data_IF_554803477073
#
_entry.id   IF_554803477073
#
_cell.length_a   1.000
_cell.length_b   1.000
_cell.length_c   1.000
_cell.angle_alpha   90.00
_cell.angle_beta   90.00
_cell.angle_gamma   90.00
#
_symmetry.space_group_name_H-M   'P 1'
#
loop_
_entity.id
_entity.type
_entity.pdbx_description
1 polymer ?
#
# COMPACT_ATOMS: atom_id res chain seq x y z
N UNK A 1 23.88 -27.18 -24.75
CA UNK A 1 23.06 -26.06 -25.19
C UNK A 1 20.94 -26.44 -24.96
N UNK A 2 20.54 -27.10 -26.12
CA UNK A 2 19.08 -27.60 -25.73
C UNK A 2 18.39 -27.83 -24.45
N UNK A 3 19.28 -28.55 -24.17
CA UNK A 3 19.16 -29.31 -22.48
C UNK A 3 18.61 -28.28 -21.67
N UNK A 4 19.78 -27.39 -21.56
CA UNK A 4 20.25 -25.99 -20.90
C UNK A 4 18.80 -25.19 -20.85
N UNK A 5 18.39 -25.08 -22.21
CA UNK A 5 17.59 -24.08 -22.33
C UNK A 5 16.33 -24.40 -21.84
N UNK A 6 15.78 -25.83 -22.18
CA UNK A 6 14.33 -26.18 -21.71
C UNK A 6 14.17 -26.43 -19.55
N UNK A 7 15.43 -26.91 -19.40
CA UNK A 7 16.14 -26.45 -18.12
C UNK A 7 15.32 -24.97 -16.99
N UNK A 8 16.04 -23.74 -18.30
CA UNK A 8 15.90 -22.37 -17.76
C UNK A 8 14.53 -22.02 -18.12
N UNK A 9 13.30 -22.70 -18.68
CA UNK A 9 12.56 -22.05 -19.24
C UNK A 9 11.38 -22.73 -17.85
N UNK A 10 11.86 -23.78 -17.83
CA UNK A 10 11.23 -24.52 -16.38
C UNK A 10 11.50 -24.11 -15.25
N UNK A 11 12.42 -23.69 -14.92
CA UNK A 11 12.52 -22.92 -13.90
C UNK A 11 11.93 -21.07 -14.36
N UNK A 12 11.98 -20.69 -15.09
CA UNK A 12 11.38 -19.22 -15.28
C UNK A 12 9.79 -19.61 -15.28
N UNK A 13 9.12 -20.69 -15.78
CA UNK A 13 7.42 -21.08 -15.88
C UNK A 13 7.16 -21.17 -13.85
N UNK A 14 7.93 -21.78 -13.13
CA UNK A 14 7.82 -22.33 -11.91
C UNK A 14 8.02 -20.63 -11.11
N UNK A 15 8.88 -19.63 -11.71
CA UNK A 15 9.31 -18.61 -10.56
C UNK A 15 7.97 -17.90 -11.06
N UNK A 16 7.40 -17.85 -12.51
CA UNK A 16 6.52 -17.11 -13.19
C UNK A 16 5.00 -16.98 -11.82
N UNK A 17 4.53 -18.57 -12.34
CA UNK A 17 3.93 -19.07 -10.91
C UNK A 17 3.83 -18.51 -9.69
N UNK A 18 5.10 -19.10 -8.97
CA UNK A 18 5.21 -18.07 -7.30
C UNK A 18 5.19 -16.85 -7.42
N UNK A 19 5.30 -15.92 -8.54
CA UNK A 19 4.84 -14.53 -8.29
C UNK A 19 3.73 -14.24 -8.36
N UNK A 20 2.93 -15.05 -9.44
CA UNK A 20 1.48 -14.61 -9.77
C UNK A 20 1.32 -15.30 -8.35
N UNK A 21 1.25 -16.11 -8.07
CA UNK A 21 0.34 -17.05 -6.55
C UNK A 21 0.71 -15.95 -5.51
N UNK A 22 2.20 -15.78 -5.30
CA UNK A 22 2.52 -14.41 -4.17
C UNK A 22 1.70 -13.13 -4.30
N UNK A 23 1.12 -12.57 -5.45
CA UNK A 23 0.60 -11.83 -6.10
C UNK A 23 -0.98 -11.83 -5.20
N UNK A 24 -1.65 -13.13 -5.89
CA UNK A 24 -2.89 -13.66 -5.50
C UNK A 24 -2.84 -14.15 -4.20
N UNK A 25 -1.48 -14.32 -3.01
CA UNK A 25 -1.73 -14.69 -1.27
C UNK A 25 -2.17 -13.84 -0.81
N UNK A 26 -1.57 -12.25 -1.31
CA UNK A 26 -1.43 -11.41 -0.12
C UNK A 26 0.11 -11.05 0.83
N UNK A 27 1.28 -11.33 -0.43
CA UNK A 27 2.36 -11.51 0.17
C UNK A 27 2.82 -9.66 0.86
N UNK A 28 3.76 -10.26 1.64
CA UNK A 28 4.26 -8.91 1.94
C UNK A 28 5.43 -8.49 1.13
N UNK A 29 5.54 -6.95 0.80
CA UNK A 29 7.07 -6.33 0.45
C UNK A 29 8.48 -7.13 0.50
N UNK A 30 8.14 -7.61 1.34
CA UNK A 30 9.16 -8.06 2.43
C UNK A 30 9.76 -9.21 1.75
N UNK A 31 8.47 -9.96 1.57
CA UNK A 31 8.69 -11.66 1.07
C UNK A 31 9.21 -11.13 -0.61
N UNK A 32 8.86 -10.12 -1.11
CA UNK A 32 8.92 -10.51 -2.82
C UNK A 32 10.36 -9.54 -2.70
N UNK A 33 11.21 -8.65 -1.75
CA UNK A 33 12.65 -8.60 -1.97
C UNK A 33 13.13 -9.86 -1.47
N UNK A 34 13.10 -10.75 -0.71
CA UNK A 34 14.35 -11.72 -0.52
C UNK A 34 13.79 -12.70 -1.73
N UNK A 35 12.57 -12.97 -2.42
CA UNK A 35 12.60 -13.98 -3.32
C UNK A 35 13.96 -13.37 -4.71
N UNK A 36 14.11 -11.70 -4.23
CA UNK A 36 14.81 -11.59 -5.83
C UNK A 36 15.93 -11.29 -5.40
N UNK A 37 16.83 -11.34 -4.22
CA UNK A 37 18.22 -11.74 -3.98
C UNK A 37 18.09 -12.89 -3.81
N UNK A 38 17.30 -14.06 -3.38
CA UNK A 38 17.31 -15.49 -3.64
C UNK A 38 17.60 -15.78 -5.33
N UNK A 39 17.35 -15.42 -6.09
CA UNK A 39 16.90 -15.77 -7.32
C UNK A 39 18.28 -14.91 -8.29
N UNK A 40 18.89 -13.95 -7.81
CA UNK A 40 20.48 -12.89 -7.70
C UNK A 40 21.07 -14.08 -7.77
N UNK A 41 21.18 -14.59 -6.89
CA UNK A 41 22.50 -15.38 -6.20
C UNK A 41 22.49 -16.98 -6.77
N UNK A 42 21.61 -17.30 -7.00
CA UNK A 42 20.92 -18.59 -7.60
C UNK A 42 21.14 -19.01 -9.12
N UNK A 43 21.17 -18.58 -9.95
CA UNK A 43 20.69 -18.37 -11.61
C UNK A 43 21.29 -17.39 -12.55
N UNK A 44 22.20 -17.67 -13.31
CA UNK A 44 23.22 -17.07 -14.19
C UNK A 44 22.06 -16.23 -14.85
N UNK A 45 22.37 -14.77 -15.02
CA UNK A 45 21.52 -13.74 -15.47
C UNK A 45 21.53 -13.97 -16.57
N UNK A 46 19.95 -14.63 -17.17
CA UNK A 46 19.13 -14.53 -18.46
C UNK A 46 17.55 -14.71 -18.33
N UNK A 47 16.89 -15.10 -17.27
CA UNK A 47 15.64 -14.73 -16.83
C UNK A 47 15.63 -13.73 -16.70
N UNK A 48 15.18 -13.34 -17.91
CA UNK A 48 14.50 -12.02 -18.37
C UNK A 48 14.52 -10.71 -17.63
N UNK A 49 15.21 -9.94 -17.76
CA UNK A 49 15.88 -8.80 -17.16
C UNK A 49 14.77 -7.95 -17.11
N UNK A 50 13.58 -7.74 -17.94
CA UNK A 50 12.22 -7.73 -17.97
C UNK A 50 11.27 -7.69 -16.82
N UNK A 51 11.10 -8.68 -16.61
CA UNK A 51 10.36 -9.44 -15.47
C UNK A 51 11.11 -9.26 -13.98
N UNK A 52 12.24 -9.05 -13.90
CA UNK A 52 13.01 -8.54 -13.00
C UNK A 52 12.89 -7.45 -12.19
N UNK A 53 12.66 -6.85 -13.90
CA UNK A 53 13.02 -4.94 -13.40
C UNK A 53 11.29 -4.64 -13.33
N UNK A 54 10.37 -5.66 -13.80
CA UNK A 54 8.99 -5.26 -13.34
C UNK A 54 8.74 -5.52 -12.17
N UNK A 55 9.42 -6.23 -11.24
CA UNK A 55 9.24 -6.63 -9.95
C UNK A 55 10.10 -5.60 -9.09
N UNK A 56 11.51 -5.37 -9.30
CA UNK A 56 11.87 -3.83 -8.78
C UNK A 56 11.22 -2.45 -9.02
N UNK A 57 10.46 -2.12 -10.45
CA UNK A 57 9.89 -1.27 -10.26
C UNK A 57 8.54 -1.03 -9.41
N UNK A 58 8.47 -2.39 -9.34
CA UNK A 58 7.33 -2.98 -8.04
C UNK A 58 7.35 -2.69 -6.63
N UNK A 59 8.46 -3.02 -6.47
CA UNK A 59 9.04 -2.67 -5.31
C UNK A 59 9.41 -1.21 -4.67
N UNK A 60 10.07 -0.40 -5.99
CA UNK A 60 10.59 0.90 -5.76
C UNK A 60 9.00 1.62 -5.58
N UNK A 61 7.84 1.19 -5.88
CA UNK A 61 6.80 2.01 -5.99
C UNK A 61 6.23 1.64 -4.64
N UNK A 62 6.23 0.93 -4.46
CA UNK A 62 5.75 0.22 -2.28
C UNK A 62 6.89 1.17 -1.68
N UNK A 63 7.79 1.21 -1.85
CA UNK A 63 8.77 1.94 -0.65
C UNK A 63 8.71 3.39 -0.92
N UNK A 64 8.72 3.97 -2.17
CA UNK A 64 7.75 5.61 -2.83
C UNK A 64 6.90 5.90 -2.20
N UNK A 65 5.84 5.07 -2.16
CA UNK A 65 4.40 5.11 -1.40
C UNK A 65 4.38 4.80 0.25
N UNK A 66 5.66 3.92 0.61
CA UNK A 66 5.58 4.06 2.18
C UNK A 66 6.67 5.05 2.53
N UNK A 67 7.28 6.17 2.00
CA UNK A 67 8.07 7.15 2.47
C UNK A 67 6.90 8.37 1.86
N UNK A 68 5.99 8.54 1.39
CA UNK A 68 4.84 9.53 1.50
C UNK A 68 4.18 9.25 2.20
N UNK A 69 4.06 8.64 2.82
CA UNK A 69 2.98 7.71 3.77
C UNK A 69 3.67 8.47 4.97
N UNK A 70 5.04 7.88 5.36
CA UNK A 70 5.92 8.82 6.38
C UNK A 70 5.71 9.72 6.41
N UNK A 71 6.34 10.47 5.55
CA UNK A 71 6.24 12.27 5.54
C UNK A 71 4.69 13.07 5.79
N UNK A 72 3.48 12.31 5.22
CA UNK A 72 2.58 12.82 5.23
C UNK A 72 2.02 12.36 7.01
N UNK A 73 2.89 11.29 7.62
CA UNK A 73 2.27 11.20 8.85
C UNK A 73 3.12 11.77 9.91
N UNK A 74 3.92 12.40 9.79
CA UNK A 74 5.16 13.51 10.29
C UNK A 74 4.45 15.28 9.84
N UNK A 75 3.72 15.18 8.86
CA UNK A 75 3.40 16.73 8.74
C UNK A 75 2.09 17.15 9.89
N UNK A 76 2.49 18.53 10.25
CA UNK A 76 1.48 18.86 11.19
C UNK A 76 0.61 19.75 10.06
N UNK A 77 -0.63 19.69 10.12
CA UNK A 77 -1.98 20.22 9.43
C UNK A 77 -2.19 19.33 8.44
N UNK A 78 -1.88 18.09 8.15
CA UNK A 78 -2.67 17.28 6.86
C UNK A 78 -3.61 17.49 6.81
N UNK A 79 -3.98 17.54 5.55
CA UNK A 79 -5.45 17.46 4.74
C UNK A 79 -6.08 15.76 5.03
N UNK A 80 -7.05 15.46 5.34
CA UNK A 80 -7.73 13.88 5.28
C UNK A 80 -8.20 13.78 4.05
N UNK A 81 -8.24 14.25 3.13
CA UNK A 81 -8.45 14.68 1.74
C UNK A 81 -7.23 13.29 1.24
N UNK A 82 -6.03 14.07 1.78
CA UNK A 82 -4.44 13.39 1.22
C UNK A 82 -4.28 12.32 2.08
N UNK A 83 -4.72 11.90 2.75
CA UNK A 83 -4.70 10.40 3.91
C UNK A 83 -5.36 9.72 2.86
N UNK A 84 -6.80 9.91 2.31
CA UNK A 84 -8.05 9.26 1.64
C UNK A 84 -7.05 8.92 0.41
N UNK A 85 -6.60 9.50 -0.35
CA UNK A 85 -6.13 9.49 -1.36
C UNK A 85 -4.96 8.32 -1.40
N UNK A 86 -3.95 8.46 -0.41
CA UNK A 86 -3.35 7.51 0.05
C UNK A 86 -4.00 5.97 0.71
N UNK A 87 -4.37 6.37 0.80
CA UNK A 87 -5.54 4.94 0.98
C UNK A 87 -5.94 4.15 -0.29
N UNK A 88 -6.41 5.14 -1.52
CA UNK A 88 -7.19 4.77 -2.80
C UNK A 88 -5.23 4.45 -3.54
N UNK A 89 -4.85 4.79 -3.06
CA UNK A 89 -3.09 4.63 -3.78
C UNK A 89 -2.70 2.79 -3.50
N UNK A 90 -2.85 2.54 -1.81
CA UNK A 90 -2.73 2.04 -1.32
C UNK A 90 -3.40 0.05 -1.82
N UNK A 91 -4.57 0.65 -2.24
CA UNK A 91 -5.57 -0.51 -2.53
C UNK A 91 -5.17 -0.77 -4.20
N UNK A 92 -4.50 0.39 -4.57
CA UNK A 92 -3.92 -0.02 -6.39
C UNK A 92 -2.70 -1.16 -5.97
N UNK A 93 -1.82 -0.98 -5.08
CA UNK A 93 -0.88 -2.11 -5.17
C UNK A 93 -1.01 -3.08 -4.90
N UNK A 94 -2.45 -4.11 -4.05
CA UNK A 94 -2.37 -5.42 -3.89
C UNK A 94 -1.62 -6.24 -3.13
N UNK A 95 -0.69 -5.40 -2.30
CA UNK A 95 0.46 -6.17 -1.43
C UNK A 95 0.16 -5.84 0.02
N UNK A 96 0.63 -5.84 1.15
CA UNK A 96 0.81 -5.74 2.52
C UNK A 96 1.72 -4.57 2.67
N UNK A 97 1.66 -3.72 3.76
CA UNK A 97 2.55 -3.18 3.57
C UNK A 97 1.95 -2.62 5.26
N UNK A 98 3.13 -2.80 5.64
CA UNK A 98 3.29 -2.74 7.65
C UNK A 98 2.79 -1.12 7.73
N UNK A 99 3.16 -0.23 7.60
CA UNK A 99 2.74 1.04 7.43
C UNK A 99 1.10 1.30 6.74
N UNK A 100 0.42 0.93 6.37
CA UNK A 100 -1.28 1.15 5.91
C UNK A 100 -1.87 0.58 7.30
N UNK A 101 -1.57 0.03 8.46
CA UNK A 101 -2.09 -0.26 9.39
C UNK A 101 -2.16 0.91 10.40
N UNK A 102 -0.75 2.02 10.22
CA UNK A 102 -0.73 3.65 11.02
C UNK A 102 -1.20 4.42 10.52
N UNK A 103 -1.15 4.42 8.81
CA UNK A 103 -2.25 5.17 8.04
C UNK A 103 -4.13 5.52 8.09
N UNK A 104 -4.36 4.15 8.44
CA UNK A 104 -5.96 3.35 8.54
C UNK A 104 -6.01 4.53 9.81
N UNK A 105 -5.22 4.08 10.85
CA UNK A 105 -5.86 4.30 12.35
C UNK A 105 -5.74 5.57 12.36
N UNK A 106 -4.92 6.58 11.46
CA UNK A 106 -4.78 7.87 11.76
C UNK A 106 -5.73 8.52 10.87
N UNK A 107 -6.40 7.77 9.14
CA UNK A 107 -7.73 8.41 9.05
C UNK A 107 -9.44 8.38 10.24
N UNK A 108 -8.83 6.53 10.25
CA UNK A 108 -9.93 6.57 11.04
C UNK A 108 -10.69 7.01 12.37
N UNK A 109 -9.04 8.08 13.07
CA UNK A 109 -9.02 9.11 14.15
C UNK A 109 -9.56 10.40 13.65
N UNK A 110 -9.04 10.65 12.50
CA UNK A 110 -9.62 12.12 12.09
C UNK A 110 -11.02 12.25 11.53
N UNK A 111 -11.43 10.70 11.11
CA UNK A 111 -13.41 11.16 11.09
C UNK A 111 -13.73 10.93 12.10
N UNK A 112 -13.39 10.23 13.30
CA UNK A 112 -13.65 9.97 14.76
C UNK A 112 -13.78 11.86 15.07
N UNK A 113 -13.25 12.31 14.79
CA UNK A 113 -13.28 14.25 15.25
C UNK A 113 -13.97 14.70 14.42
N UNK A 114 -14.06 14.33 13.26
CA UNK A 114 -14.72 15.27 12.29
C UNK A 114 -16.08 15.17 12.57
N UNK A 115 -16.60 13.60 13.03
CA UNK A 115 -17.79 13.08 13.93
C UNK A 115 -18.21 14.14 14.91
N UNK A 116 -17.28 13.85 15.52
CA UNK A 116 -18.07 14.73 16.89
C UNK A 116 -17.59 15.97 17.17
N UNK A 117 -17.39 17.00 15.91
CA UNK A 117 -17.52 17.85 15.70
C UNK A 117 -18.71 18.52 14.94
N UNK A 118 -18.91 18.10 14.34
CA UNK A 118 -20.60 17.93 13.53
C UNK A 118 -21.06 17.01 14.07
N UNK A 119 -21.34 16.68 15.50
CA UNK A 119 -22.40 16.15 16.50
C UNK A 119 -22.51 17.50 17.47
N UNK A 120 -21.35 17.83 17.80
CA UNK A 120 -21.52 19.59 18.65
C UNK A 120 -21.56 20.39 18.02
N UNK A 121 -21.42 21.22 16.39
CA UNK A 121 -22.12 21.71 16.04
C UNK A 121 -23.57 21.50 15.55
N UNK A 122 -23.90 20.42 15.39
CA UNK A 122 -25.45 20.30 15.06
C UNK A 122 -25.80 20.41 16.14
N UNK A 123 -25.71 19.95 17.60
CA UNK A 123 -26.41 20.96 19.03
C UNK A 123 -26.49 21.83 18.76
N UNK A 124 -25.44 22.93 18.58
CA UNK A 124 -25.50 23.85 19.15
C UNK A 124 -26.44 24.74 18.46
N UNK A 125 -26.38 24.31 16.96
CA UNK A 125 -27.64 24.93 16.02
C UNK A 125 -28.83 24.63 16.56
N UNK A 126 -28.97 23.58 17.27
CA UNK A 126 -30.25 23.11 17.53
C UNK A 126 -30.69 23.55 18.83
N UNK A 127 -29.57 24.15 19.81
CA UNK A 127 -30.12 24.82 21.08
C UNK A 127 -30.26 26.47 20.99
N UNK A 128 -29.90 26.84 19.48
CA UNK A 128 -30.17 28.16 19.61
C UNK A 128 -31.27 28.25 18.54
N UNK A 129 -31.75 27.21 18.18
CA UNK A 129 -33.33 27.21 17.68
C UNK A 129 -34.39 27.38 18.77
N UNK A 130 -34.30 26.36 19.70
CA UNK A 130 -34.95 26.33 20.77
C UNK A 130 -35.13 27.56 21.60
N UNK A 131 -33.97 27.95 22.06
CA UNK A 131 -33.69 29.75 22.62
C UNK A 131 -34.62 31.01 22.05
N UNK A 132 -34.56 30.55 19.99
CA UNK A 132 -35.10 31.20 18.92
C UNK A 132 -37.02 31.21 19.65
N UNK A 133 -37.50 29.92 19.36
CA UNK A 133 -38.95 29.74 19.59
C UNK A 133 -39.39 30.05 21.09
N UNK A 134 -38.88 30.17 21.81
CA UNK A 134 -38.48 30.30 23.60
C UNK A 134 -39.25 32.14 23.64
N UNK A 135 -38.83 32.96 22.67
CA UNK A 135 -38.70 34.21 22.95
C UNK A 135 -40.12 34.70 21.99
#
# INVERSE_FOLDING_TARGET
ENSEIKEAMGRAEVFRSKIVKLRERGTTVQGLKTLLEEEEKGIGLNIRVAEANDARDFVLRCEQWKDKVAEMLSAKGRDLRDLEALMAEYKGLGVFIDVHDSLKTTVSDANGWLNKAKKLCGTMLAWREVEREAQ
#
